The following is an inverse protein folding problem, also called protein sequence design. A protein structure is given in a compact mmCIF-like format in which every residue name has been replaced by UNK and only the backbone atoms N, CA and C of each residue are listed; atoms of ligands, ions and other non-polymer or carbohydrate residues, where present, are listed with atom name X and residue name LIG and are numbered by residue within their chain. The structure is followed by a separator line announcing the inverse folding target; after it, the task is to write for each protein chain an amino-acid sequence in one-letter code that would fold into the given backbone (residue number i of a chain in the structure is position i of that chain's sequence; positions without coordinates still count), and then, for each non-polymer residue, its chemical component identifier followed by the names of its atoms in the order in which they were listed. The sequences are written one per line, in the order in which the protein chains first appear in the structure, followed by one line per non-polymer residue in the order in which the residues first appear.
data_IF_125592376606
#
_entry.id   IF_125592376606
#
_cell.length_a   1.000
_cell.length_b   1.000
_cell.length_c   1.000
_cell.angle_alpha   90.00
_cell.angle_beta   90.00
_cell.angle_gamma   90.00
#
_symmetry.space_group_name_H-M   'P 1'
#
loop_
_entity.id
_entity.type
_entity.pdbx_description
1 polymer ?
#
# COMPACT_ATOMS: atom_id res chain seq x y z
N UNK A 1 19.12 32.25 3.42
CA UNK A 1 18.70 31.61 2.19
C UNK A 1 19.44 29.93 1.77
N UNK A 2 19.40 28.89 2.87
CA UNK A 2 19.91 27.95 2.16
C UNK A 2 20.07 26.40 2.50
N UNK A 3 19.33 26.10 3.77
CA UNK A 3 18.98 25.32 4.51
C UNK A 3 17.74 24.50 4.45
N UNK A 4 16.41 25.20 4.05
CA UNK A 4 15.29 24.16 3.88
C UNK A 4 14.99 23.59 2.24
N UNK A 5 15.83 24.23 1.57
CA UNK A 5 15.80 23.22 0.31
C UNK A 5 16.95 21.78 -0.19
N UNK A 6 17.56 21.92 1.40
CA UNK A 6 18.59 20.31 1.18
C UNK A 6 17.60 19.39 2.12
N UNK A 7 16.90 19.79 2.58
CA UNK A 7 15.68 18.82 3.05
C UNK A 7 14.79 18.34 2.73
N UNK A 8 14.43 18.87 1.58
CA UNK A 8 12.52 18.38 0.75
C UNK A 8 13.66 17.27 -0.16
N UNK A 9 14.61 17.68 -0.40
CA UNK A 9 15.40 16.23 -1.75
C UNK A 9 15.57 15.25 -0.89
N UNK A 10 16.30 15.01 0.07
CA UNK A 10 16.16 13.72 0.82
C UNK A 10 15.08 13.05 1.32
N UNK A 11 14.02 13.45 1.54
CA UNK A 11 12.58 12.89 1.76
C UNK A 11 11.98 11.99 0.06
N UNK A 12 11.96 12.75 -0.65
CA UNK A 12 11.44 12.28 -2.05
C UNK A 12 12.32 11.41 -2.98
N UNK A 13 13.86 11.03 -2.37
CA UNK A 13 14.58 10.22 -3.13
C UNK A 13 14.17 8.78 -1.92
N UNK A 14 14.09 9.35 -0.78
CA UNK A 14 13.64 7.60 0.48
C UNK A 14 12.33 7.34 -0.25
N UNK A 15 11.32 8.02 -0.64
CA UNK A 15 9.87 7.54 -0.92
C UNK A 15 9.62 6.81 -2.14
N UNK A 16 11.04 7.54 -2.64
CA UNK A 16 10.92 6.64 -4.20
C UNK A 16 11.53 5.30 -4.33
N UNK A 17 12.60 5.36 -3.23
CA UNK A 17 13.21 4.13 -2.87
C UNK A 17 12.40 2.77 -2.23
N UNK A 18 11.79 3.37 -1.20
CA UNK A 18 10.88 2.55 -0.38
C UNK A 18 9.63 1.90 -1.05
N UNK A 19 8.94 2.67 -2.23
CA UNK A 19 8.32 2.26 -3.28
C UNK A 19 8.77 1.02 -4.32
N UNK A 20 10.03 1.62 -4.49
CA UNK A 20 10.93 0.60 -5.34
C UNK A 20 11.16 -0.80 -4.38
N UNK A 21 11.31 -0.76 -3.23
CA UNK A 21 11.97 -1.91 -2.22
C UNK A 21 9.91 -2.67 -2.25
N UNK A 22 9.38 -2.06 -1.84
CA UNK A 22 8.02 -2.51 -1.89
C UNK A 22 7.27 -3.01 -3.42
N UNK A 23 7.54 -2.46 -4.24
CA UNK A 23 7.04 -3.29 -5.48
C UNK A 23 8.32 -4.66 -5.69
N UNK A 24 9.37 -4.42 -5.34
CA UNK A 24 10.53 -5.43 -5.49
C UNK A 24 10.01 -6.87 -4.74
N UNK A 25 9.54 -5.97 -3.37
CA UNK A 25 8.60 -7.14 -2.50
C UNK A 25 7.79 -7.82 -3.24
N UNK A 26 6.83 -7.38 -3.38
CA UNK A 26 5.98 -7.53 -3.88
C UNK A 26 6.03 -8.55 -5.04
N UNK A 27 6.84 -8.55 -5.97
CA UNK A 27 7.05 -9.18 -7.45
C UNK A 27 7.99 -10.45 -6.89
N UNK A 28 8.98 -10.27 -5.73
CA UNK A 28 9.48 -11.64 -5.13
C UNK A 28 8.06 -12.60 -4.22
N UNK A 29 7.18 -11.95 -4.00
CA UNK A 29 5.98 -12.49 -3.10
C UNK A 29 5.20 -13.62 -4.46
N UNK A 30 5.38 -13.48 -5.63
CA UNK A 30 4.85 -13.69 -6.73
C UNK A 30 5.41 -15.03 -6.83
N UNK A 31 5.56 -16.11 -5.89
CA UNK A 31 6.02 -18.02 -5.99
C UNK A 31 4.78 -17.91 -4.68
N UNK A 32 3.70 -18.23 -5.71
CA UNK A 32 2.25 -18.52 -5.12
C UNK A 32 2.36 -19.48 -4.37
N UNK A 33 2.89 -20.93 -4.52
CA UNK A 33 3.23 -21.65 -3.31
C UNK A 33 3.90 -21.52 -2.37
N UNK A 34 5.27 -20.38 -2.14
CA UNK A 34 5.67 -20.17 -1.21
C UNK A 34 4.50 -19.41 -0.14
N UNK A 35 3.89 -18.66 -0.67
CA UNK A 35 2.70 -17.71 0.28
C UNK A 35 1.65 -18.89 0.77
N UNK A 36 0.99 -20.02 -0.31
CA UNK A 36 0.49 -20.91 0.57
C UNK A 36 0.58 -21.27 1.82
N UNK A 37 2.18 -22.19 1.85
CA UNK A 37 2.38 -22.53 3.24
C UNK A 37 2.49 -21.50 4.25
N UNK A 38 2.61 -20.25 4.25
CA UNK A 38 2.92 -19.25 5.11
C UNK A 38 1.83 -18.79 5.80
N UNK A 39 0.28 -19.19 4.80
CA UNK A 39 -0.70 -19.02 5.33
C UNK A 39 -1.62 -20.46 6.33
N UNK A 40 -1.93 -19.97 7.56
CA UNK A 40 -1.81 -21.12 8.43
C UNK A 40 -3.17 -20.73 8.97
N UNK A 41 -4.53 -21.27 8.64
CA UNK A 41 -5.38 -20.89 10.46
C UNK A 41 -5.73 -19.43 10.31
N UNK A 42 -5.92 -18.42 9.03
CA UNK A 42 -6.27 -16.97 9.38
C UNK A 42 -4.79 -16.41 9.76
N UNK A 43 -3.60 -17.13 10.01
CA UNK A 43 -2.59 -15.93 10.04
C UNK A 43 -1.51 -16.50 8.97
N UNK A 44 -0.56 -15.48 9.56
CA UNK A 44 1.33 -15.38 8.23
C UNK A 44 1.92 -15.20 9.25
N UNK A 45 2.88 -16.19 9.26
CA UNK A 45 4.16 -16.30 10.32
C UNK A 45 5.31 -15.26 9.21
N UNK A 46 6.05 -14.59 9.63
CA UNK A 46 7.53 -14.13 9.14
C UNK A 46 8.52 -13.99 10.28
N UNK A 47 9.74 -13.75 9.91
CA UNK A 47 10.69 -13.82 10.80
C UNK A 47 11.41 -12.44 10.85
N UNK A 48 11.94 -11.68 10.88
CA UNK A 48 12.89 -10.50 11.18
C UNK A 48 13.67 -10.77 12.36
N UNK A 49 15.00 -10.32 12.03
CA UNK A 49 16.05 -10.03 13.12
C UNK A 49 16.00 -11.17 13.81
N UNK A 50 15.76 -12.86 13.48
CA UNK A 50 15.62 -14.21 14.78
C UNK A 50 15.05 -13.89 14.98
N UNK A 51 13.24 -12.74 15.28
CA UNK A 51 12.31 -12.92 15.92
C UNK A 51 11.61 -13.52 14.88
N UNK A 52 10.40 -14.52 15.21
CA UNK A 52 9.61 -14.80 14.48
C UNK A 52 8.25 -13.59 15.50
N UNK A 53 7.43 -13.43 13.76
CA UNK A 53 6.46 -12.87 13.73
C UNK A 53 5.65 -13.57 13.31
N UNK A 54 3.84 -13.12 13.47
CA UNK A 54 2.68 -13.16 13.05
C UNK A 54 1.95 -12.11 12.92
N UNK A 55 1.31 -12.12 11.94
CA UNK A 55 -0.02 -11.50 11.47
C UNK A 55 -1.54 -12.46 11.65
N UNK A 56 -2.27 -11.75 12.08
CA UNK A 56 -3.62 -12.65 11.91
C UNK A 56 -4.73 -11.31 11.19
N UNK A 57 -5.92 -11.77 11.28
CA UNK A 57 -7.32 -11.35 11.31
C UNK A 57 -7.76 -10.81 12.17
N UNK A 58 -8.20 -9.41 11.98
CA UNK A 58 -8.85 -8.69 13.47
C UNK A 58 -9.48 -9.53 13.65
N UNK A 59 -9.80 -9.78 15.20
CA UNK A 59 -11.67 -10.21 15.75
C UNK A 59 -12.54 -8.58 15.72
N UNK A 60 -14.01 -9.04 15.78
CA UNK A 60 -14.81 -8.09 16.29
C UNK A 60 -14.29 -6.73 16.95
N UNK A 61 -13.70 -7.29 18.09
CA UNK A 61 -13.62 -6.08 19.65
C UNK A 61 -12.11 -5.02 18.69
N UNK A 62 -11.56 -5.81 17.97
CA UNK A 62 -10.26 -4.86 17.75
C UNK A 62 -10.75 -4.35 16.42
N UNK A 63 -11.53 -4.80 15.40
CA UNK A 63 -12.61 -3.89 14.17
C UNK A 63 -12.99 -2.91 15.04
N UNK A 64 -14.04 -2.91 16.49
CA UNK A 64 -14.65 -1.76 17.27
C UNK A 64 -13.57 -0.91 17.51
N UNK A 65 -12.29 -1.45 18.11
CA UNK A 65 -11.21 -0.61 18.23
C UNK A 65 -10.60 0.61 17.20
N UNK A 66 -10.53 -0.50 16.11
CA UNK A 66 -10.22 0.26 14.72
C UNK A 66 -11.14 1.44 14.33
N UNK A 67 -12.15 1.11 14.43
CA UNK A 67 -13.27 2.07 13.88
C UNK A 67 -13.56 3.53 15.23
N UNK A 68 -13.40 3.02 16.68
CA UNK A 68 -13.35 4.15 17.57
C UNK A 68 -12.42 4.82 16.82
N UNK A 69 -10.65 4.14 16.46
CA UNK A 69 -9.49 5.45 16.51
C UNK A 69 -9.56 6.34 15.57
N UNK A 70 -10.44 5.24 14.31
CA UNK A 70 -10.65 6.42 12.82
C UNK A 70 -11.61 7.21 13.50
N UNK A 71 -12.70 7.70 14.15
CA UNK A 71 -13.06 8.43 14.15
C UNK A 71 -12.66 9.93 15.27
N UNK A 72 -11.57 9.48 16.23
CA UNK A 72 -10.97 9.79 16.90
C UNK A 72 -9.63 10.95 15.72
N UNK A 73 -8.90 9.55 15.05
CA UNK A 73 -8.07 10.85 14.14
C UNK A 73 -8.85 11.72 13.05
N UNK A 74 -10.24 11.55 12.68
CA UNK A 74 -11.02 11.93 12.18
C UNK A 74 -11.03 13.54 12.60
N UNK A 75 -11.62 13.64 13.56
CA UNK A 75 -11.83 14.80 14.53
C UNK A 75 -10.62 15.53 14.36
N UNK A 76 -9.58 14.73 14.68
CA UNK A 76 -8.21 15.43 15.16
C UNK A 76 -7.70 16.20 13.39
N UNK A 77 -7.95 15.17 12.82
CA UNK A 77 -7.79 15.73 10.89
C UNK A 77 -8.72 16.97 10.45
N UNK A 78 -9.96 16.68 11.13
CA UNK A 78 -10.70 18.21 10.91
C UNK A 78 -10.44 19.33 11.69
N UNK A 79 -9.76 19.48 12.33
CA UNK A 79 -9.66 20.63 13.28
C UNK A 79 -7.91 21.48 12.82
N UNK A 80 -7.40 20.12 12.44
CA UNK A 80 -5.89 20.92 11.76
C UNK A 80 -5.81 21.41 10.23
N UNK A 81 -5.48 22.64 10.03
CA UNK A 81 -5.49 23.14 8.81
C UNK A 81 -5.10 22.90 7.40
N UNK A 82 -3.97 22.01 7.76
CA UNK A 82 -3.37 21.40 6.45
C UNK A 82 -4.17 20.59 5.63
N UNK A 83 -5.22 19.60 6.40
CA UNK A 83 -5.63 18.89 6.07
C UNK A 83 -6.91 19.22 5.31
N UNK A 84 -7.35 18.71 4.26
CA UNK A 84 -8.60 19.19 3.21
C UNK A 84 -9.49 17.71 3.22
N UNK A 85 -10.48 17.56 2.76
CA UNK A 85 -11.48 16.46 2.32
C UNK A 85 -11.38 16.33 0.85
N UNK A 86 -11.35 15.25 0.31
CA UNK A 86 -10.71 14.82 -0.56
C UNK A 86 -11.72 15.57 -2.09
N UNK A 87 -12.74 16.24 -1.55
CA UNK A 87 -13.60 17.27 -2.97
C UNK A 87 -12.69 18.32 -3.08
N UNK A 88 -12.66 18.89 -1.79
CA UNK A 88 -11.92 20.10 -1.48
C UNK A 88 -10.92 20.31 -2.29
N UNK A 89 -9.78 19.03 -2.12
CA UNK A 89 -8.44 18.96 -2.81
C UNK A 89 -8.61 18.83 -4.93
N UNK A 90 -9.57 17.94 -4.85
CA UNK A 90 -10.23 18.15 -6.05
C UNK A 90 -10.71 19.16 -6.45
N UNK A 91 -11.36 20.22 -6.08
CA UNK A 91 -11.33 21.75 -6.42
C UNK A 91 -10.43 22.25 -6.78
N UNK A 92 -9.36 22.56 -5.73
CA UNK A 92 -8.24 23.01 -5.62
C UNK A 92 -7.26 23.17 -6.42
N UNK A 93 -7.15 21.60 -6.67
CA UNK A 93 -6.13 21.10 -7.97
C UNK A 93 -6.62 21.31 -9.18
N UNK A 94 -7.98 20.99 -9.56
CA UNK A 94 -8.42 21.70 -10.85
C UNK A 94 -8.44 22.81 -11.31
N UNK A 95 -8.22 24.01 -10.40
CA UNK A 95 -8.14 25.42 -10.68
C UNK A 95 -6.89 25.54 -11.31
N UNK A 96 -5.96 25.01 -10.54
CA UNK A 96 -4.40 24.62 -11.16
C UNK A 96 -4.25 23.90 -12.61
N UNK A 97 -5.26 23.33 -12.71
CA UNK A 97 -4.67 22.75 -14.07
C UNK A 97 -4.67 20.99 -14.29
N UNK A 98 -4.97 20.74 -13.00
CA UNK A 98 -4.45 18.92 -12.36
C UNK A 98 -6.19 18.32 -12.42
N UNK A 99 -6.51 17.74 -13.19
CA UNK A 99 -7.86 17.25 -13.18
C UNK A 99 -7.44 15.55 -12.53
N UNK A 100 -7.55 15.82 -11.02
CA UNK A 100 -7.73 14.35 -10.45
C UNK A 100 -8.77 13.42 -10.99
N UNK A 101 -9.70 13.62 -11.12
CA UNK A 101 -11.05 12.42 -12.02
C UNK A 101 -11.06 12.04 -13.01
N UNK A 102 -9.65 12.98 -13.68
CA UNK A 102 -9.92 12.18 -15.08
C UNK A 102 -8.03 11.48 -14.63
N UNK A 103 -7.57 11.99 -14.25
CA UNK A 103 -6.46 10.73 -14.04
C UNK A 103 -6.76 9.69 -13.57
N UNK A 104 -8.10 9.70 -12.48
CA UNK A 104 -8.61 7.93 -11.69
C UNK A 104 -8.71 7.54 -13.08
N UNK A 105 -9.48 8.25 -14.00
CA UNK A 105 -10.35 7.42 -15.47
C UNK A 105 -9.02 6.84 -15.87
N UNK A 106 -8.17 7.34 -16.02
CA UNK A 106 -7.47 6.77 -17.26
C UNK A 106 -6.16 5.78 -16.48
N UNK A 107 -6.08 6.09 -14.78
CA UNK A 107 -5.61 4.78 -14.25
C UNK A 107 -6.53 3.48 -14.13
N UNK A 108 -7.72 3.63 -14.27
CA UNK A 108 -8.44 2.66 -14.54
C UNK A 108 -8.83 2.10 -15.17
N UNK A 109 -8.41 2.92 -16.80
CA UNK A 109 -8.49 1.85 -18.04
C UNK A 109 -7.08 0.90 -18.40
N UNK A 110 -5.99 1.42 -17.29
CA UNK A 110 -4.88 1.03 -17.94
C UNK A 110 -5.01 -0.73 -17.67
N UNK A 111 -5.52 -1.27 -16.81
CA UNK A 111 -5.70 -2.70 -16.52
C UNK A 111 -5.82 -3.49 -17.66
N UNK A 112 -7.45 -2.92 -18.63
CA UNK A 112 -8.12 -3.29 -20.14
C UNK A 112 -7.07 -3.36 -20.85
N UNK A 113 -6.37 -2.27 -20.68
CA UNK A 113 -5.61 -1.61 -22.01
C UNK A 113 -3.99 -2.58 -21.94
N UNK A 114 -3.51 -2.74 -20.49
CA UNK A 114 -2.05 -4.50 -20.93
C UNK A 114 -3.21 -5.89 -21.04
N UNK A 115 -4.37 -6.18 -20.54
CA UNK A 115 -4.81 -7.04 -20.75
C UNK A 115 -4.93 -7.30 -22.23
N UNK A 116 -5.54 -6.30 -22.87
CA UNK A 116 -5.46 -6.42 -24.46
C UNK A 116 -4.29 -6.67 -25.21
N UNK A 117 -3.34 -6.01 -24.75
CA UNK A 117 -1.83 -6.66 -25.15
C UNK A 117 -1.51 -7.59 -24.95
N UNK A 118 -1.29 -8.21 -23.59
CA UNK A 118 -1.31 -9.48 -22.80
C UNK A 118 -1.95 -10.72 -23.81
N UNK A 119 -3.33 -10.60 -24.09
CA UNK A 119 -3.73 -11.70 -24.93
C UNK A 119 -3.22 -10.98 -26.71
N UNK A 120 -2.90 -10.33 -26.89
CA UNK A 120 -2.06 -10.48 -28.11
C UNK A 120 -0.53 -10.86 -28.26
N UNK A 121 0.31 -10.56 -27.32
CA UNK A 121 1.33 -11.24 -27.05
C UNK A 121 1.37 -12.65 -26.77
N UNK A 122 0.22 -13.53 -26.42
CA UNK A 122 0.14 -14.55 -26.41
C UNK A 122 0.11 -15.70 -27.18
N UNK A 123 -1.23 -14.94 -28.48
CA UNK A 123 -0.70 -15.56 -30.08
C UNK A 123 0.06 -15.51 -30.64
N UNK A 124 1.44 -14.29 -30.29
CA UNK A 124 2.38 -13.69 -31.41
C UNK A 124 3.15 -14.85 -31.11
N UNK A 125 4.44 -14.98 -32.56
CA UNK A 125 5.36 -16.15 -32.52
C UNK A 125 6.78 -15.17 -33.04
N UNK A 126 6.38 -14.03 -33.92
CA UNK A 126 7.24 -13.68 -34.30
C UNK A 126 8.16 -12.74 -33.38
N UNK A 127 9.80 -12.65 -33.02
CA UNK A 127 9.96 -12.44 -31.77
C UNK A 127 10.36 -10.69 -31.79
N UNK A 128 10.07 -10.58 -33.03
CA UNK A 128 10.52 -8.54 -33.11
C UNK A 128 8.88 -8.04 -32.79
N UNK A 129 7.71 -9.15 -32.98
CA UNK A 129 6.28 -8.22 -32.75
C UNK A 129 6.24 -8.54 -31.25
N UNK A 130 6.83 -9.56 -30.08
CA UNK A 130 6.62 -9.76 -28.93
C UNK A 130 7.29 -8.66 -28.28
N UNK A 131 8.84 -8.46 -28.84
CA UNK A 131 9.56 -7.09 -27.97
C UNK A 131 8.80 -5.88 -28.08
N UNK A 132 8.76 -5.85 -29.15
CA UNK A 132 7.26 -4.24 -29.31
C UNK A 132 5.82 -4.65 -28.41
N UNK A 133 5.45 -5.73 -28.35
CA UNK A 133 4.16 -5.68 -27.10
C UNK A 133 4.71 -5.48 -25.88
N UNK A 134 5.32 -6.14 -25.88
CA UNK A 134 6.23 -6.22 -24.02
C UNK A 134 6.99 -4.64 -23.84
N UNK A 135 7.33 -4.07 -24.78
CA UNK A 135 7.77 -2.51 -24.92
C UNK A 135 6.61 -1.74 -24.70
N UNK A 136 5.50 -2.23 -25.27
CA UNK A 136 4.29 -1.10 -25.06
C UNK A 136 2.99 -1.95 -23.71
N UNK A 137 3.44 -2.68 -22.89
CA UNK A 137 2.69 -3.04 -21.83
C UNK A 137 3.56 -2.29 -20.63
N UNK A 138 5.44 -2.44 -21.06
CA UNK A 138 6.08 -1.82 -19.81
C UNK A 138 5.83 0.15 -20.52
N UNK A 139 5.80 0.45 -21.01
CA UNK A 139 5.17 1.64 -21.00
C UNK A 139 3.88 2.34 -20.79
N UNK A 140 3.02 1.67 -20.42
CA UNK A 140 1.42 1.58 -19.92
C UNK A 140 1.39 1.59 -18.41
N UNK A 141 2.42 0.74 -18.14
CA UNK A 141 2.41 0.34 -16.32
C UNK A 141 3.65 1.77 -15.92
N UNK A 142 4.62 1.76 -16.56
CA UNK A 142 5.04 3.17 -16.20
C UNK A 142 4.43 4.65 -16.27
N UNK A 143 3.41 4.54 -17.20
CA UNK A 143 2.39 5.65 -17.40
C UNK A 143 1.85 5.44 -16.01
N UNK A 144 0.92 4.36 -16.15
CA UNK A 144 -0.01 4.11 -14.59
C UNK A 144 0.84 4.46 -13.47
N UNK A 145 1.70 4.00 -12.73
CA UNK A 145 3.22 4.18 -11.76
C UNK A 145 2.44 5.96 -12.08
N UNK A 146 3.38 6.29 -12.96
CA UNK A 146 3.72 7.91 -12.63
C UNK A 146 2.02 8.79 -12.51
N UNK A 147 1.07 8.57 -13.21
CA UNK A 147 -0.27 8.43 -12.47
C UNK A 147 -0.20 8.62 -11.07
N UNK A 148 -0.70 7.41 -10.73
CA UNK A 148 -0.39 7.05 -9.12
C UNK A 148 -0.02 7.74 -8.39
N UNK A 149 1.87 8.09 -8.86
CA UNK A 149 2.19 9.15 -8.12
C UNK A 149 1.79 10.70 -7.73
N UNK A 150 2.04 11.01 -9.02
CA UNK A 150 0.79 12.42 -8.93
C UNK A 150 -0.15 12.79 -8.46
N UNK A 151 -1.41 11.62 -8.64
CA UNK A 151 -2.38 11.67 -7.60
C UNK A 151 -2.07 11.66 -6.20
N UNK A 152 -1.55 10.61 -5.83
CA UNK A 152 -1.08 10.27 -4.28
C UNK A 152 -0.21 11.85 -3.93
N UNK A 153 0.37 12.19 -4.99
CA UNK A 153 1.20 13.69 -4.29
C UNK A 153 -0.53 14.79 -4.01
N UNK A 154 -0.84 14.99 -4.87
CA UNK A 154 -2.22 16.20 -5.09
C UNK A 154 -3.44 15.67 -3.81
N UNK A 155 -3.18 13.78 -3.23
CA UNK A 155 -4.32 13.73 -2.30
C UNK A 155 -3.44 13.57 -1.01
N UNK A 156 -1.97 13.80 -0.62
CA UNK A 156 -1.47 13.71 0.49
C UNK A 156 -1.96 14.01 1.64
N UNK A 157 -2.51 15.44 1.47
CA UNK A 157 -3.08 16.06 2.90
C UNK A 157 -4.81 15.94 3.13
N UNK A 158 -5.30 14.60 2.00
CA UNK A 158 -6.25 13.94 1.96
C UNK A 158 -7.05 13.38 3.24
N UNK A 159 -8.01 14.39 3.93
CA UNK A 159 -8.25 13.72 5.54
C UNK A 159 -8.61 12.09 5.29
N UNK A 160 -9.60 11.89 4.42
CA UNK A 160 -9.93 10.44 4.07
C UNK A 160 -8.44 9.23 3.56
N UNK A 161 -7.54 9.99 2.88
CA UNK A 161 -6.47 9.39 2.60
C UNK A 161 -5.76 8.75 4.20
N UNK A 162 -5.61 9.48 5.02
CA UNK A 162 -4.75 9.84 6.11
C UNK A 162 -5.56 8.78 7.51
N UNK A 163 -6.82 8.97 7.15
CA UNK A 163 -7.75 8.35 8.00
C UNK A 163 -7.33 6.81 7.53
N UNK A 164 -7.78 6.66 6.72
CA UNK A 164 -7.62 4.92 5.57
C UNK A 164 -5.90 4.28 5.88
N UNK A 165 -5.12 4.87 6.10
CA UNK A 165 -3.83 4.65 6.14
C UNK A 165 -3.57 4.98 7.76
N UNK A 166 -3.76 5.32 8.72
CA UNK A 166 -4.10 5.17 9.90
C UNK A 166 -4.84 4.09 10.97
N UNK A 167 -5.97 4.16 9.60
CA UNK A 167 -6.98 2.57 10.20
C UNK A 167 -6.27 1.37 9.71
N UNK A 168 -5.43 1.07 8.74
CA UNK A 168 -4.68 -0.07 8.10
C UNK A 168 -3.33 -0.06 9.11
N UNK A 169 -2.58 0.66 9.30
CA UNK A 169 -1.60 0.71 10.11
C UNK A 169 -1.87 0.15 11.91
N UNK A 170 -2.96 0.97 12.11
CA UNK A 170 -3.26 0.89 13.48
C UNK A 170 -3.84 -0.89 13.68
N UNK A 171 -4.68 -1.30 12.75
CA UNK A 171 -5.20 -2.94 12.52
C UNK A 171 -3.59 -3.84 12.87
N UNK A 172 -2.62 -3.58 11.95
CA UNK A 172 -1.52 -4.38 11.38
C UNK A 172 -0.88 -4.22 13.31
N UNK A 173 -0.89 -3.25 13.75
CA UNK A 173 -0.60 -3.09 15.33
C UNK A 173 -1.10 -3.96 16.10
N UNK A 174 -2.44 -3.64 15.95
CA UNK A 174 -3.70 -4.71 16.89
C UNK A 174 -3.84 -6.16 16.57
N UNK A 175 -3.09 -7.06 15.18
CA UNK A 175 -3.35 -7.86 15.15
C UNK A 175 -1.52 -8.52 14.87
N UNK A 176 -0.36 -8.37 15.03
CA UNK A 176 1.06 -8.45 15.22
C UNK A 176 1.39 -8.75 16.78
N UNK A 177 1.56 -10.13 16.29
CA UNK A 177 1.96 -11.10 18.02
C UNK A 177 3.42 -11.41 17.57
N UNK A 178 4.38 -11.59 18.54
CA UNK A 178 5.57 -11.79 18.02
C UNK A 178 5.65 -13.12 19.29
N UNK A 179 6.93 -14.00 19.05
CA UNK A 179 7.23 -15.50 19.62
C UNK A 179 8.31 -14.96 20.49
N UNK A 180 7.42 -15.75 22.00
CA UNK A 180 8.68 -15.55 22.70
C UNK A 180 7.76 -16.81 24.15
N UNK A 181 9.44 -17.47 23.94
CA UNK A 181 9.27 -19.15 24.71
C UNK A 181 8.15 -19.79 24.28
N UNK A 182 7.98 -20.16 23.27
CA UNK A 182 7.03 -20.81 22.89
C UNK A 182 5.54 -20.51 22.70
N UNK A 183 5.38 -19.13 23.23
CA UNK A 183 4.32 -18.50 23.14
C UNK A 183 4.25 -17.17 22.18
N UNK A 184 2.79 -16.99 21.55
CA UNK A 184 2.81 -15.87 20.92
C UNK A 184 2.15 -14.54 22.04
N UNK A 185 3.00 -13.57 21.92
CA UNK A 185 2.42 -11.70 22.80
C UNK A 185 2.38 -11.04 21.82
N UNK A 186 1.36 -10.24 22.37
CA UNK A 186 1.28 -8.92 21.46
C UNK A 186 2.62 -8.31 21.15
N UNK A 187 3.33 -8.20 19.66
CA UNK A 187 4.33 -7.75 19.31
C UNK A 187 4.94 -6.05 19.88
N UNK A 188 3.81 -5.26 20.33
CA UNK A 188 4.01 -3.62 20.62
C UNK A 188 3.34 -3.81 21.56
N UNK A 189 3.53 -2.86 22.66
CA UNK A 189 3.21 -2.26 24.02
C UNK A 189 1.94 -1.17 23.57
N UNK A 190 2.81 -0.09 22.57
CA UNK A 190 1.99 1.04 22.03
C UNK A 190 2.01 1.24 20.42
N UNK A 191 0.79 1.92 20.39
CA UNK A 191 1.04 1.98 18.72
C UNK A 191 2.03 2.98 18.18
N UNK A 192 3.04 3.51 18.85
CA UNK A 192 4.22 5.00 18.36
C UNK A 192 5.37 3.54 18.54
N UNK A 193 5.70 2.52 19.63
CA UNK A 193 6.58 1.30 19.53
C UNK A 193 6.47 0.45 17.90
N UNK A 194 4.98 0.53 17.56
CA UNK A 194 5.10 -0.11 16.34
C UNK A 194 5.71 0.99 15.36
N UNK A 195 4.99 2.17 15.32
CA UNK A 195 5.81 3.45 14.18
C UNK A 195 7.16 3.51 13.49
N UNK A 196 7.75 2.47 14.80
CA UNK A 196 9.37 2.71 14.92
C UNK A 196 9.50 1.74 13.64
N UNK A 197 9.06 0.48 13.62
CA UNK A 197 9.79 -0.46 13.16
C UNK A 197 9.07 -1.06 11.58
N UNK A 198 9.40 0.05 10.58
CA UNK A 198 9.67 -0.33 9.50
C UNK A 198 8.68 -1.99 8.89
N UNK A 199 9.79 -3.03 8.40
CA UNK A 199 10.24 -3.98 8.49
C UNK A 199 8.64 -4.68 8.78
N UNK A 200 8.40 -4.48 10.02
CA UNK A 200 7.59 -5.28 10.71
C UNK A 200 5.86 -4.59 9.95
N UNK A 201 6.44 -3.31 9.76
CA UNK A 201 4.96 -2.53 8.89
C UNK A 201 4.68 -3.13 7.89
N UNK A 202 5.68 -2.95 6.88
CA UNK A 202 6.12 -3.84 5.57
C UNK A 202 5.21 -4.95 5.24
N UNK A 203 6.18 -5.87 6.06
CA UNK A 203 5.87 -7.23 6.04
C UNK A 203 4.39 -7.70 6.45
N UNK A 204 3.86 -7.33 7.59
CA UNK A 204 3.00 -7.43 8.38
C UNK A 204 1.52 -6.29 7.30
N UNK A 205 1.97 -5.41 6.91
CA UNK A 205 0.62 -5.04 5.85
C UNK A 205 0.71 -6.15 4.83
N UNK A 206 1.27 -6.43 4.23
CA UNK A 206 1.91 -7.64 2.80
C UNK A 206 1.12 -8.25 2.93
N UNK A 207 1.21 -9.30 4.21
CA UNK A 207 0.48 -10.96 4.70
C UNK A 207 -1.01 -10.47 5.46
N UNK A 208 -1.27 -9.44 5.37
CA UNK A 208 -2.84 -8.80 5.86
C UNK A 208 -3.96 -8.59 5.05
N UNK A 209 -3.10 -8.09 3.68
CA UNK A 209 -3.20 -7.68 2.70
C UNK A 209 -3.96 -9.16 2.17
N UNK A 210 -2.76 -10.34 1.90
CA UNK A 210 -3.22 -11.69 1.84
C UNK A 210 -4.08 -12.31 2.07
N UNK A 211 -4.13 -12.05 3.53
CA UNK A 211 -5.16 -12.83 4.36
C UNK A 211 -6.58 -12.19 4.20
N UNK A 212 -7.10 -11.06 3.82
CA UNK A 212 -8.06 -10.11 3.39
C UNK A 212 -8.31 -11.14 2.02
N UNK A 213 -7.76 -10.22 1.01
CA UNK A 213 -8.56 -10.79 -0.61
C UNK A 213 -8.29 -12.07 -0.59
N UNK A 214 -7.59 -12.89 -0.35
CA UNK A 214 -7.76 -14.98 -0.50
C UNK A 214 -9.13 -15.13 -0.21
N UNK A 215 -9.97 -14.45 0.28
CA UNK A 215 -11.18 -14.60 0.80
C UNK A 215 -12.10 -14.43 -0.76
N UNK A 216 -11.57 -13.27 -1.85
CA UNK A 216 -12.60 -13.04 -2.65
C UNK A 216 -11.80 -13.90 -4.02
N UNK A 217 -11.09 -14.87 -4.05
CA UNK A 217 -10.75 -15.74 -5.13
C UNK A 217 -11.37 -16.82 -4.73
N UNK A 218 -12.27 -17.48 -4.08
CA UNK A 218 -13.16 -18.68 -4.17
C UNK A 218 -14.37 -18.18 -4.71
N UNK A 219 -14.74 -18.20 -5.93
CA UNK A 219 -15.97 -18.14 -6.32
C UNK A 219 -15.98 -19.31 -7.91
#
# INVERSE_FOLDING_TARGET
MSEEKVKEVSKEETRKELAKKINAKINDLNDVEKTEHLIIDNKAEFEIDKVTYRVRKANYKEGEEVRQQRHVKKIELLEHPKYKLRDELIRLYRRNGKDIKEMERIIKSFPSKIESIQERLATTTAPKDIDLLEDEIKKLEERQLELILEKNECLECCIENQITDYANLYTIYLVTEKKVDEKWVKAFKSYEEFLENDEVIIQGSTYLSLLIYRREIKE
#
